data_IF_115852542669
#
_entry.id   IF_115852542669
#
_cell.length_a   1.000
_cell.length_b   1.000
_cell.length_c   1.000
_cell.angle_alpha   90.00
_cell.angle_beta   90.00
_cell.angle_gamma   90.00
#
_symmetry.space_group_name_H-M   'P 1'
#
loop_
_entity.id
_entity.type
_entity.pdbx_description
1 polymer ?
#
# COMPACT_ATOMS: atom_id res chain seq x y z
N UNK A 1 69.79 -9.52 23.14
CA UNK A 1 69.52 -8.90 22.11
C UNK A 1 67.88 -9.21 22.77
N UNK A 2 67.13 -8.53 22.56
CA UNK A 2 66.17 -7.61 21.79
C UNK A 2 65.39 -8.88 21.25
N UNK A 3 63.86 -8.81 21.11
CA UNK A 3 63.25 -7.37 21.85
C UNK A 3 61.63 -7.85 21.83
N UNK A 4 60.45 -7.87 22.43
CA UNK A 4 59.57 -7.88 22.49
C UNK A 4 58.53 -8.77 21.35
N UNK A 5 57.10 -9.25 22.28
CA UNK A 5 56.31 -8.77 22.99
C UNK A 5 54.78 -8.27 21.64
N UNK A 6 53.61 -8.50 22.12
CA UNK A 6 52.52 -8.33 21.47
C UNK A 6 51.20 -9.37 21.33
N UNK A 7 50.83 -9.80 22.48
CA UNK A 7 49.45 -9.91 22.41
C UNK A 7 48.59 -9.80 20.92
N UNK A 8 47.89 -10.56 20.45
CA UNK A 8 46.09 -10.12 19.95
C UNK A 8 45.88 -11.30 19.46
N UNK A 9 45.11 -11.93 20.30
CA UNK A 9 43.43 -12.63 19.94
C UNK A 9 43.05 -12.28 18.26
N UNK A 10 42.19 -13.80 18.01
CA UNK A 10 41.13 -14.32 17.43
C UNK A 10 41.55 -14.50 16.25
N UNK A 11 41.30 -15.94 15.77
CA UNK A 11 40.04 -16.27 15.17
C UNK A 11 39.35 -15.73 13.94
N UNK A 12 40.15 -16.71 13.03
CA UNK A 12 38.96 -16.50 11.47
C UNK A 12 38.96 -17.95 11.12
N UNK A 13 37.89 -18.97 11.95
CA UNK A 13 37.15 -19.87 11.48
C UNK A 13 36.65 -19.38 10.24
N UNK A 14 37.47 -20.20 8.67
CA UNK A 14 36.31 -19.94 7.83
C UNK A 14 35.17 -20.66 8.19
N UNK A 15 34.06 -20.54 8.68
CA UNK A 15 32.55 -20.75 9.06
C UNK A 15 32.60 -20.92 7.59
N UNK A 16 32.28 -22.27 6.98
CA UNK A 16 31.10 -22.59 6.34
C UNK A 16 29.36 -22.50 6.24
N UNK A 17 29.00 -21.18 5.89
CA UNK A 17 28.24 -20.29 6.35
C UNK A 17 26.84 -21.38 6.18
N UNK A 18 25.82 -22.12 6.95
CA UNK A 18 24.89 -23.14 6.68
C UNK A 18 24.35 -22.45 5.87
N UNK A 19 23.69 -23.07 4.84
CA UNK A 19 22.56 -23.08 3.86
C UNK A 19 21.03 -22.68 4.90
N UNK A 20 21.25 -21.88 5.70
CA UNK A 20 19.90 -21.65 6.67
C UNK A 20 19.77 -20.56 6.80
N UNK A 21 20.59 -19.48 6.47
CA UNK A 21 20.56 -18.45 6.12
C UNK A 21 20.04 -17.61 4.55
N UNK A 22 20.13 -18.55 3.46
CA UNK A 22 19.77 -18.49 2.37
C UNK A 22 17.95 -18.09 2.60
N UNK A 23 17.60 -18.46 3.98
CA UNK A 23 15.83 -18.91 3.87
C UNK A 23 15.64 -17.52 4.29
N UNK A 24 16.58 -16.56 5.16
CA UNK A 24 16.04 -15.74 5.81
C UNK A 24 16.47 -14.42 5.09
N UNK A 25 17.20 -14.34 4.07
CA UNK A 25 17.29 -13.13 3.25
C UNK A 25 16.38 -12.91 1.51
N UNK A 26 15.50 -14.09 1.58
CA UNK A 26 14.70 -13.62 0.01
C UNK A 26 13.15 -14.01 0.52
N UNK A 27 12.60 -13.32 1.82
CA UNK A 27 11.61 -12.84 2.20
C UNK A 27 11.44 -11.18 1.74
N UNK A 28 11.31 -11.33 0.54
CA UNK A 28 10.72 -9.99 0.06
C UNK A 28 9.73 -9.36 0.99
N UNK A 29 9.97 -8.27 0.97
CA UNK A 29 9.32 -7.37 1.64
C UNK A 29 7.89 -6.89 0.92
N UNK A 30 6.95 -8.05 0.82
CA UNK A 30 6.24 -8.34 0.15
C UNK A 30 5.09 -8.79 1.34
N UNK A 31 4.38 -7.94 1.85
CA UNK A 31 2.78 -8.56 2.31
C UNK A 31 1.95 -7.92 3.92
N UNK A 32 2.99 -7.06 4.15
CA UNK A 32 2.47 -6.47 5.61
C UNK A 32 3.04 -5.54 5.76
N UNK A 33 3.99 -4.61 5.39
CA UNK A 33 4.42 -3.41 6.84
C UNK A 33 3.76 -2.19 5.71
N UNK A 34 2.94 -2.24 5.28
CA UNK A 34 2.06 -0.83 4.28
C UNK A 34 0.56 -1.14 4.78
N UNK A 35 0.22 -2.41 5.13
CA UNK A 35 -1.12 -2.12 5.23
C UNK A 35 -1.80 -1.22 5.57
N UNK A 36 -3.03 -0.18 5.18
CA UNK A 36 -3.67 0.58 6.08
C UNK A 36 -4.73 -0.75 6.38
N UNK A 37 -4.79 -0.70 7.65
CA UNK A 37 -5.24 -1.38 8.67
C UNK A 37 -7.33 -0.98 8.59
N UNK A 38 -7.68 -0.97 7.07
CA UNK A 38 -8.95 -1.08 6.30
C UNK A 38 -10.18 -1.20 7.24
N UNK A 39 -10.52 -2.94 8.19
CA UNK A 39 -11.26 -3.27 8.69
C UNK A 39 -11.10 -2.20 10.14
N UNK A 40 -9.82 -1.73 10.37
CA UNK A 40 -10.66 -0.79 12.25
C UNK A 40 -11.57 0.54 11.00
N UNK A 41 -11.58 0.91 9.61
CA UNK A 41 -11.98 2.29 9.24
C UNK A 41 -12.92 1.21 8.60
N UNK A 42 -13.32 0.12 8.53
CA UNK A 42 -14.64 -0.13 7.99
C UNK A 42 -15.77 0.07 8.01
N UNK A 43 -16.30 0.95 8.83
CA UNK A 43 -17.45 1.11 9.33
C UNK A 43 -17.69 3.29 9.41
N UNK A 44 -16.63 3.50 9.14
CA UNK A 44 -16.75 5.48 8.81
C UNK A 44 -16.42 5.32 7.37
N UNK A 45 -15.85 4.30 6.60
CA UNK A 45 -15.46 4.41 5.08
C UNK A 45 -16.67 3.65 4.57
N UNK A 46 -17.51 2.98 5.19
CA UNK A 46 -18.90 2.74 4.63
C UNK A 46 -20.15 3.90 4.94
N UNK A 47 -19.78 4.45 5.71
CA UNK A 47 -20.64 5.61 5.88
C UNK A 47 -20.42 6.92 5.24
N UNK A 48 -19.17 7.29 4.67
CA UNK A 48 -18.75 8.19 3.80
C UNK A 48 -19.26 7.68 2.67
N UNK A 49 -19.24 6.49 2.05
CA UNK A 49 -19.51 5.87 0.57
C UNK A 49 -20.80 6.12 0.77
N UNK A 50 -21.93 6.00 1.51
CA UNK A 50 -23.33 5.64 1.59
C UNK A 50 -23.58 7.34 1.66
N UNK A 51 -23.06 8.44 1.84
CA UNK A 51 -23.23 9.47 2.49
C UNK A 51 -23.14 10.32 0.84
N UNK A 52 -22.05 9.59 0.47
CA UNK A 52 -21.46 9.96 -1.34
C UNK A 52 -22.30 9.32 -2.28
N UNK A 53 -23.49 8.46 -2.03
CA UNK A 53 -23.78 7.54 -3.02
C UNK A 53 -22.41 6.59 -3.87
N UNK A 54 -21.94 6.34 -3.17
CA UNK A 54 -20.40 5.46 -4.11
C UNK A 54 -21.19 4.32 -4.07
N UNK A 55 -20.98 3.84 -5.40
CA UNK A 55 -21.49 2.73 -5.68
C UNK A 55 -20.18 1.42 -5.20
N UNK A 56 -19.20 1.61 -5.38
CA UNK A 56 -18.04 1.06 -5.34
C UNK A 56 -16.81 2.07 -5.23
N UNK A 57 -15.91 1.32 -4.11
CA UNK A 57 -14.44 1.77 -3.79
C UNK A 57 -13.73 0.82 -3.26
N UNK A 58 -12.47 0.90 -4.31
CA UNK A 58 -11.59 -0.22 -4.20
C UNK A 58 -10.24 0.50 -4.20
N UNK A 59 -9.61 -0.19 -3.50
CA UNK A 59 -7.92 -0.12 -3.12
C UNK A 59 -7.33 -0.27 -4.55
N UNK A 60 -6.05 0.49 -4.94
CA UNK A 60 -5.00 0.19 -5.93
C UNK A 60 -4.02 0.36 -6.09
N UNK A 61 -3.16 0.46 -6.89
CA UNK A 61 -2.05 1.43 -6.87
C UNK A 61 -0.64 0.46 -5.89
N UNK A 62 0.66 0.86 -6.07
CA UNK A 62 1.73 0.95 -5.75
C UNK A 62 1.74 -0.24 -4.68
N UNK A 63 0.29 -0.43 -3.85
CA UNK A 63 0.98 -1.45 -2.83
C UNK A 63 0.80 -2.90 -3.60
N UNK A 64 0.91 -3.03 -4.29
CA UNK A 64 0.78 -4.61 -5.21
C UNK A 64 2.06 -4.63 -5.90
N UNK A 65 3.61 -3.42 -5.85
CA UNK A 65 4.32 -3.52 -6.70
C UNK A 65 5.81 -3.91 -5.35
N UNK A 66 6.34 -4.47 -5.89
CA UNK A 66 7.83 -4.55 -5.24
C UNK A 66 9.23 -3.19 -4.58
N UNK A 67 8.61 -2.16 -5.05
CA UNK A 67 9.52 -1.04 -5.08
C UNK A 67 8.49 0.02 -4.00
N UNK A 68 7.67 -0.59 -3.49
CA UNK A 68 6.67 0.64 -2.50
C UNK A 68 7.58 0.63 -1.21
N UNK A 69 7.37 1.92 -0.51
CA UNK A 69 7.70 2.54 0.15
C UNK A 69 6.69 3.05 1.56
N UNK A 70 6.64 2.27 2.23
CA UNK A 70 5.23 2.21 3.04
C UNK A 70 4.73 3.53 3.97
N UNK A 71 5.73 4.14 4.35
CA UNK A 71 5.73 5.04 5.16
C UNK A 71 5.21 6.55 5.03
N UNK A 72 5.73 6.67 3.57
CA UNK A 72 5.57 7.95 2.81
C UNK A 72 4.26 7.78 1.56
N UNK A 73 3.77 6.58 1.01
CA UNK A 73 3.17 6.47 -0.17
C UNK A 73 1.80 7.22 -0.20
N UNK A 74 1.46 7.57 -1.01
CA UNK A 74 -0.34 8.10 -1.10
C UNK A 74 -1.42 6.69 -0.92
N UNK A 75 -2.56 6.99 -0.66
CA UNK A 75 -3.18 5.69 -0.37
C UNK A 75 -4.34 5.88 -2.10
N UNK A 76 -3.82 5.19 -2.94
CA UNK A 76 -5.02 5.06 -3.82
C UNK A 76 -5.69 4.38 -4.42
N UNK A 77 -7.61 5.28 -4.41
CA UNK A 77 -8.30 4.62 -4.43
C UNK A 77 -9.19 4.71 -5.76
N UNK A 78 -9.78 3.83 -6.18
CA UNK A 78 -10.95 3.98 -7.66
C UNK A 78 -11.98 3.84 -7.05
N UNK A 79 -12.94 4.78 -7.75
CA UNK A 79 -14.44 5.34 -7.08
C UNK A 79 -15.04 5.18 -8.20
N UNK A 80 -16.34 4.03 -8.22
CA UNK A 80 -17.39 4.40 -8.65
C UNK A 80 -18.56 4.59 -7.99
N UNK A 81 -19.41 6.06 -8.52
CA UNK A 81 -20.25 7.00 -8.37
C UNK A 81 -21.60 6.44 -8.35
N UNK A 82 -22.95 6.23 -7.47
CA UNK A 82 -23.95 5.94 -8.32
C UNK A 82 -24.22 7.65 -8.42
N UNK A 83 -24.97 7.64 -10.38
CA UNK A 83 -25.62 8.68 -10.59
C UNK A 83 -24.52 9.80 -11.24
N UNK A 84 -24.53 10.63 -11.74
CA UNK A 84 -23.60 11.87 -12.45
C UNK A 84 -23.90 13.08 -12.05
N UNK A 85 -24.47 13.25 -10.64
CA UNK A 85 -24.88 14.43 -9.88
C UNK A 85 -23.69 14.92 -9.42
N UNK A 86 -23.84 16.34 -9.19
CA UNK A 86 -22.70 16.79 -8.37
C UNK A 86 -20.72 16.12 -8.32
N UNK A 87 -20.78 15.34 -8.85
CA UNK A 87 -19.65 14.44 -9.00
C UNK A 87 -18.38 15.01 -8.71
N UNK A 88 -17.94 16.73 -9.08
CA UNK A 88 -16.90 17.27 -8.94
C UNK A 88 -16.89 17.45 -7.29
N UNK A 89 -18.11 17.77 -6.79
CA UNK A 89 -18.47 18.00 -4.95
C UNK A 89 -18.22 17.15 -4.61
N UNK A 90 -18.41 15.63 -4.52
CA UNK A 90 -18.48 14.19 -4.67
C UNK A 90 -17.00 13.83 -4.20
N UNK A 91 -16.65 13.88 -5.49
CA UNK A 91 -15.08 13.66 -5.15
C UNK A 91 -14.59 14.36 -4.31
N UNK A 92 -14.07 15.48 -4.33
CA UNK A 92 -13.27 15.97 -3.68
C UNK A 92 -13.56 15.72 -1.57
N UNK A 93 -15.12 15.98 -1.68
CA UNK A 93 -15.18 15.92 -0.46
C UNK A 93 -15.38 14.28 -0.03
N UNK A 94 -15.08 13.11 -0.72
CA UNK A 94 -14.38 11.65 -0.24
C UNK A 94 -13.15 11.75 -0.56
N UNK A 95 -12.16 12.41 -1.42
CA UNK A 95 -10.65 12.58 -0.87
C UNK A 95 -10.54 13.20 0.66
N UNK A 96 -10.99 14.25 0.94
CA UNK A 96 -10.93 15.03 2.15
C UNK A 96 -11.14 14.33 3.47
N UNK A 97 -13.08 13.20 3.43
CA UNK A 97 -12.77 13.08 4.26
C UNK A 97 -12.06 11.60 4.90
N UNK A 98 -11.48 10.76 3.18
CA UNK A 98 -10.69 9.51 3.76
C UNK A 98 -9.20 10.31 3.66
N UNK A 99 -8.75 11.48 3.53
CA UNK A 99 -7.37 12.17 3.65
C UNK A 99 -7.09 12.35 5.57
N UNK A 100 -8.46 12.74 5.71
CA UNK A 100 -8.72 13.32 7.28
C UNK A 100 -8.75 11.61 8.38
N UNK A 101 -9.87 10.61 7.75
CA UNK A 101 -9.56 9.44 8.11
C UNK A 101 -8.45 8.38 8.39
N UNK A 102 -7.67 8.13 7.23
CA UNK A 102 -5.94 7.97 7.33
C UNK A 102 -5.39 8.61 8.22
N UNK A 103 -5.01 9.97 8.30
CA UNK A 103 -4.03 10.76 8.20
C UNK A 103 -3.02 10.75 7.52
N UNK A 104 -3.13 10.35 5.95
CA UNK A 104 -2.16 10.25 5.32
C UNK A 104 -2.87 10.49 3.68
N UNK A 105 -1.84 11.43 2.89
CA UNK A 105 -3.01 11.71 1.78
C UNK A 105 -3.36 10.18 0.41
N UNK A 106 -4.49 10.84 -0.01
CA UNK A 106 -5.40 9.83 -0.61
C UNK A 106 -5.52 10.46 -1.96
N UNK A 107 -4.91 9.50 -3.45
CA UNK A 107 -5.39 9.65 -4.84
C UNK A 107 -6.81 9.31 -4.79
N UNK A 108 -7.54 9.79 -5.38
CA UNK A 108 -8.70 8.98 -6.24
C UNK A 108 -8.92 9.23 -7.31
N UNK A 109 -8.98 7.91 -8.04
CA UNK A 109 -9.37 7.83 -9.64
C UNK A 109 -10.84 7.47 -9.34
N UNK A 110 -11.67 8.34 -10.76
CA UNK A 110 -12.36 7.59 -10.64
C UNK A 110 -12.29 6.52 -11.97
N UNK A 111 -13.16 5.57 -12.01
CA UNK A 111 -12.88 4.10 -12.62
C UNK A 111 -13.14 4.18 -13.88
N UNK A 112 -14.38 5.61 -14.65
CA UNK A 112 -14.57 6.00 -15.69
C UNK A 112 -13.41 7.07 -16.55
N UNK A 113 -12.92 7.62 -15.48
CA UNK A 113 -11.49 8.00 -16.44
C UNK A 113 -10.27 7.35 -16.65
N UNK A 114 -9.86 6.32 -16.69
CA UNK A 114 -9.54 5.48 -16.87
C UNK A 114 -9.78 4.70 -18.94
N UNK A 115 -9.23 5.46 -19.32
CA UNK A 115 -9.36 5.05 -20.57
C UNK A 115 -8.76 4.33 -21.49
N UNK A 116 -7.24 4.35 -21.01
CA UNK A 116 -6.29 2.91 -21.84
C UNK A 116 -6.20 1.71 -20.80
N UNK A 117 -6.47 1.13 -21.73
CA UNK A 117 -7.12 -0.98 -21.62
C UNK A 117 -6.43 -1.55 -20.97
N UNK A 118 -4.76 -0.80 -21.41
CA UNK A 118 -3.59 -1.56 -20.49
C UNK A 118 -3.14 -1.30 -19.05
N UNK A 119 -3.74 0.27 -19.02
CA UNK A 119 -3.94 0.67 -17.49
C UNK A 119 -5.18 -0.05 -17.00
N UNK A 120 -6.14 0.17 -17.24
CA UNK A 120 -7.30 -0.90 -16.76
C UNK A 120 -6.71 -1.81 -16.52
N UNK A 121 -6.31 -2.73 -16.94
CA UNK A 121 -6.20 -4.32 -16.72
C UNK A 121 -5.11 -4.59 -15.77
N UNK A 122 -4.32 -3.81 -15.90
CA UNK A 122 -3.22 -3.38 -14.79
C UNK A 122 -4.08 -3.45 -13.27
N UNK A 123 -4.18 -2.31 -13.20
CA UNK A 123 -5.82 -2.00 -12.16
C UNK A 123 -6.33 -2.93 -11.59
N UNK A 124 -7.22 -3.30 -12.73
CA UNK A 124 -8.25 -4.59 -12.68
C UNK A 124 -7.35 -5.66 -11.78
N UNK A 125 -6.51 -6.01 -12.28
CA UNK A 125 -5.58 -7.45 -11.66
C UNK A 125 -5.29 -7.51 -10.10
N UNK A 126 -4.92 -5.82 -9.58
CA UNK A 126 -4.38 -6.17 -8.24
C UNK A 126 -5.09 -5.08 -6.97
N UNK A 127 -6.59 -5.29 -7.93
CA UNK A 127 -7.81 -4.47 -6.94
C UNK A 127 -7.82 -5.06 -5.55
N UNK A 128 -8.45 -4.46 -4.28
CA UNK A 128 -8.94 -5.26 -3.75
C UNK A 128 -10.09 -4.38 -3.12
N UNK A 129 -11.96 -5.19 -3.00
CA UNK A 129 -12.73 -4.58 -2.62
C UNK A 129 -12.81 -3.98 -1.17
N UNK A 130 -13.22 -2.83 -1.28
CA UNK A 130 -13.06 -1.78 0.34
C UNK A 130 -14.96 -1.74 0.82
N UNK A 131 -15.47 -1.53 -0.28
CA UNK A 131 -17.01 -1.12 -0.61
C UNK A 131 -17.70 -1.42 -1.64
N UNK A 132 -18.71 -2.12 -1.17
CA UNK A 132 -19.92 -2.13 -2.29
C UNK A 132 -21.10 -2.15 -2.01
N UNK A 133 -22.07 -1.31 -2.76
CA UNK A 133 -23.45 -1.49 -2.18
C UNK A 133 -24.35 -1.99 -2.94
#
# INVERSE_FOLDING_TARGET
MSKNGGDQEAHDSVLSVPNDLAKHLFTRPSEFEAMIDLERYQTQIADICKALAIKRLELVGSAARDDFCPLDSDIDLLVEFEGSADLFHRYFELKARLEALFGRKVDVIQARAVKNPYVRETIERDRILVYGA
#
